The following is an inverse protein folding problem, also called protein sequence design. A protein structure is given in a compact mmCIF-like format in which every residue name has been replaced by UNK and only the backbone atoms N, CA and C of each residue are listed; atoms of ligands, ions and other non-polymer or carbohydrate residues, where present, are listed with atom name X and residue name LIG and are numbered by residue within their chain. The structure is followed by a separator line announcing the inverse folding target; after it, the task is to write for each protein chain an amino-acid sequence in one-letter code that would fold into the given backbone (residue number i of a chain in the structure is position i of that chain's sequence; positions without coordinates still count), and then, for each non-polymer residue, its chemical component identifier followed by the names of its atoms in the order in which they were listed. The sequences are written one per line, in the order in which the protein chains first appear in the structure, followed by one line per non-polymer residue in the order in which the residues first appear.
data_IF_438656808160
#
_entry.id   IF_438656808160
#
_cell.length_a   1.000
_cell.length_b   1.000
_cell.length_c   1.000
_cell.angle_alpha   90.00
_cell.angle_beta   90.00
_cell.angle_gamma   90.00
#
_symmetry.space_group_name_H-M   'P 1'
#
loop_
_entity.id
_entity.type
_entity.pdbx_description
1 polymer ?
#
# COMPACT_ATOMS: atom_id res chain seq x y z
N UNK A 1 2.21 29.07 19.80
CA UNK A 1 2.32 27.92 20.63
C UNK A 1 3.96 27.61 20.26
N UNK A 2 3.93 26.83 21.54
CA UNK A 2 5.31 26.56 22.21
C UNK A 2 5.97 25.37 20.82
N UNK A 3 7.55 25.66 20.14
CA UNK A 3 8.23 24.27 19.73
C UNK A 3 7.80 23.06 19.75
N UNK A 4 7.21 22.35 20.94
CA UNK A 4 7.00 21.18 21.03
C UNK A 4 5.83 20.88 21.20
N UNK A 5 4.47 21.99 21.18
CA UNK A 5 3.19 21.34 20.74
C UNK A 5 2.94 21.14 19.52
N UNK A 6 3.77 21.88 18.68
CA UNK A 6 3.70 21.68 16.97
C UNK A 6 4.68 20.01 16.54
N UNK A 7 5.48 19.77 17.18
CA UNK A 7 6.29 18.98 17.39
C UNK A 7 5.53 17.70 17.49
N UNK A 8 4.56 17.27 18.95
CA UNK A 8 3.66 16.38 19.07
C UNK A 8 2.84 15.92 17.78
N UNK A 9 1.78 17.03 16.93
CA UNK A 9 0.90 17.30 16.20
C UNK A 9 1.02 16.75 15.34
N UNK A 10 3.11 17.11 14.37
CA UNK A 10 3.62 16.46 13.83
C UNK A 10 3.47 14.78 13.93
N UNK A 11 4.30 14.12 15.09
CA UNK A 11 4.10 13.22 15.16
C UNK A 11 3.25 11.97 14.84
N UNK A 12 1.73 12.78 15.55
CA UNK A 12 0.88 12.45 15.58
C UNK A 12 -0.18 12.32 13.81
N UNK A 13 0.44 13.00 13.13
CA UNK A 13 -0.01 13.32 11.60
C UNK A 13 0.80 11.67 10.98
N UNK A 14 2.43 11.72 11.40
CA UNK A 14 2.90 10.84 10.93
C UNK A 14 2.82 9.54 11.21
N UNK A 15 2.04 9.36 12.23
CA UNK A 15 1.59 7.97 13.20
C UNK A 15 0.02 7.24 11.86
N UNK A 16 -0.92 8.61 11.74
CA UNK A 16 -1.60 8.35 11.11
C UNK A 16 -1.69 8.14 9.81
N UNK A 17 -0.39 8.87 9.18
CA UNK A 17 0.22 8.73 7.67
C UNK A 17 0.21 6.85 7.53
N UNK A 18 1.32 6.50 8.87
CA UNK A 18 1.82 4.98 8.92
C UNK A 18 0.48 4.27 8.52
N UNK A 19 -0.42 4.50 9.75
CA UNK A 19 -1.64 3.70 9.66
C UNK A 19 -2.60 3.51 8.55
N UNK A 20 -2.69 4.77 7.95
CA UNK A 20 -3.62 4.72 6.61
C UNK A 20 -2.85 3.45 5.74
N UNK A 21 -2.08 4.04 5.55
CA UNK A 21 -1.23 2.92 4.73
C UNK A 21 -1.07 1.73 4.72
N UNK A 22 -0.46 1.51 5.89
CA UNK A 22 -0.40 0.04 6.26
C UNK A 22 -2.12 -0.70 6.27
N UNK A 23 -3.06 0.13 6.23
CA UNK A 23 -5.06 -0.46 6.18
C UNK A 23 -4.54 -0.22 4.92
N UNK A 24 -4.83 0.56 4.08
CA UNK A 24 -4.64 0.32 2.52
C UNK A 24 -4.23 -0.53 1.95
N UNK A 25 -2.91 -0.69 2.77
CA UNK A 25 -1.84 -2.08 1.94
C UNK A 25 -2.60 -3.50 2.13
N UNK A 26 -3.16 -3.67 3.33
CA UNK A 26 -3.36 -5.31 3.90
C UNK A 26 -5.00 -5.26 3.29
N UNK A 27 -5.74 -4.12 2.82
CA UNK A 27 -7.25 -4.45 2.69
C UNK A 27 -6.49 -4.77 0.74
N UNK A 28 -5.83 -3.93 0.62
CA UNK A 28 -5.11 -4.27 -0.99
C UNK A 28 -4.44 -5.73 -1.26
N UNK A 29 -4.25 -6.33 -0.28
CA UNK A 29 -3.36 -8.08 -0.24
C UNK A 29 -4.92 -8.24 -0.64
N UNK A 30 -5.64 -8.07 0.80
CA UNK A 30 -6.97 -9.41 1.02
C UNK A 30 -7.96 -9.16 -0.57
N UNK A 31 -8.53 -8.20 -0.97
CA UNK A 31 -9.16 -8.30 -2.14
C UNK A 31 -8.02 -8.40 -3.51
N UNK A 32 -6.66 -8.81 -3.45
CA UNK A 32 -5.94 -9.30 -4.47
C UNK A 32 -5.79 -10.89 -4.22
N UNK A 33 -5.81 -11.48 -2.86
CA UNK A 33 -6.01 -12.95 -2.80
C UNK A 33 -7.43 -13.29 -3.43
N UNK A 34 -8.51 -12.65 -3.34
CA UNK A 34 -9.81 -12.92 -3.44
C UNK A 34 -10.09 -12.71 -5.23
N UNK A 35 -9.48 -12.08 -5.94
CA UNK A 35 -9.13 -11.75 -7.04
C UNK A 35 -8.59 -12.44 -8.12
N UNK A 36 -7.46 -13.03 -7.33
CA UNK A 36 -6.65 -14.59 -7.87
C UNK A 36 -7.42 -15.35 -8.35
N UNK A 37 -7.90 -15.78 -7.31
CA UNK A 37 -9.12 -17.05 -7.31
C UNK A 37 -10.09 -17.13 -7.96
N UNK A 38 -10.72 -16.31 -8.31
CA UNK A 38 -11.60 -15.70 -9.68
C UNK A 38 -11.43 -15.80 -10.55
N UNK A 39 -10.28 -14.73 -11.01
CA UNK A 39 -9.35 -15.04 -11.97
C UNK A 39 -8.79 -16.47 -12.46
N UNK A 40 -8.61 -17.10 -11.87
CA UNK A 40 -7.95 -18.44 -12.08
C UNK A 40 -9.38 -19.14 -12.32
N UNK A 41 -10.08 -19.33 -11.62
CA UNK A 41 -11.85 -19.95 -12.44
C UNK A 41 -12.23 -19.44 -13.88
N UNK A 42 -12.17 -18.37 -13.63
CA UNK A 42 -12.69 -17.89 -14.92
C UNK A 42 -11.67 -17.85 -16.40
N UNK A 43 -10.42 -18.07 -15.86
CA UNK A 43 -9.40 -18.72 -17.03
C UNK A 43 -9.62 -19.77 -17.80
N UNK A 44 -10.29 -20.95 -16.87
CA UNK A 44 -11.13 -21.87 -17.78
C UNK A 44 -11.88 -21.91 -18.19
N UNK A 45 -12.87 -20.79 -18.32
CA UNK A 45 -13.99 -20.42 -19.19
C UNK A 45 -13.42 -19.81 -20.41
N UNK A 46 -13.05 -18.84 -20.01
CA UNK A 46 -12.45 -17.66 -21.19
C UNK A 46 -11.47 -16.57 -20.77
N UNK A 47 -10.34 -16.29 -22.09
CA UNK A 47 -9.23 -15.33 -21.25
C UNK A 47 -9.89 -13.92 -21.16
N UNK A 48 -10.92 -13.67 -21.88
CA UNK A 48 -11.60 -12.41 -21.93
C UNK A 48 -12.25 -11.82 -20.73
N UNK A 49 -13.05 -12.92 -19.73
CA UNK A 49 -13.86 -12.86 -18.46
C UNK A 49 -12.04 -12.72 -17.57
N UNK A 50 -11.72 -13.40 -17.55
CA UNK A 50 -10.58 -13.46 -16.78
C UNK A 50 -9.68 -12.18 -16.77
N UNK A 51 -9.31 -11.81 -17.96
CA UNK A 51 -8.90 -10.01 -17.62
C UNK A 51 -9.87 -9.23 -17.21
N UNK A 52 -11.44 -9.38 -17.95
CA UNK A 52 -12.13 -8.29 -16.72
C UNK A 52 -12.45 -8.14 -15.75
N UNK A 53 -11.78 -9.52 -14.92
CA UNK A 53 -11.78 -9.33 -13.41
C UNK A 53 -10.21 -9.16 -12.92
N UNK A 54 -9.35 -9.51 -13.68
CA UNK A 54 -8.20 -8.49 -13.41
C UNK A 54 -8.32 -7.42 -13.15
N UNK A 55 -8.82 -6.61 -14.30
CA UNK A 55 -8.59 -5.03 -14.02
C UNK A 55 -9.62 -4.83 -13.51
N UNK A 56 -10.74 -5.24 -13.12
CA UNK A 56 -11.58 -4.50 -12.09
C UNK A 56 -10.96 -4.70 -10.94
N UNK A 57 -10.81 -5.95 -10.37
CA UNK A 57 -9.77 -6.08 -8.57
C UNK A 57 -8.54 -4.94 -8.98
N UNK A 58 -7.74 -4.83 -9.75
CA UNK A 58 -6.67 -4.17 -10.15
C UNK A 58 -7.77 -2.36 -9.83
N UNK A 59 -8.93 -1.66 -10.45
CA UNK A 59 -8.79 -0.77 -10.51
C UNK A 59 -10.08 -0.68 -9.14
N UNK A 60 -10.57 -1.40 -8.28
CA UNK A 60 -10.72 -1.32 -7.09
C UNK A 60 -9.97 -0.85 -5.85
N UNK A 61 -8.69 -2.21 -5.87
CA UNK A 61 -7.75 -1.66 -4.98
C UNK A 61 -7.14 -0.10 -5.60
N UNK A 62 -7.21 0.30 -6.49
CA UNK A 62 -6.39 1.74 -6.52
C UNK A 62 -6.88 2.96 -5.55
N UNK A 63 -8.54 2.66 -5.82
CA UNK A 63 -9.86 3.30 -5.57
C UNK A 63 -9.94 3.06 -3.88
N UNK A 64 -9.54 2.00 -3.24
CA UNK A 64 -9.12 2.18 -1.98
C UNK A 64 -7.62 2.95 -1.76
N UNK A 65 -6.74 2.61 -2.44
CA UNK A 65 -5.41 3.54 -1.96
C UNK A 65 -5.81 4.98 -2.00
N UNK A 66 -6.23 5.72 -3.08
CA UNK A 66 -6.61 6.96 -2.94
C UNK A 66 -7.89 7.26 -2.14
N UNK A 67 -8.51 6.74 -1.64
CA UNK A 67 -9.54 6.64 -0.90
C UNK A 67 -9.33 7.13 0.21
N UNK A 68 -8.24 6.01 1.07
CA UNK A 68 -7.50 6.13 2.13
C UNK A 68 -6.45 7.40 2.10
N UNK A 69 -5.91 7.96 1.11
CA UNK A 69 -5.05 8.58 1.05
C UNK A 69 -5.89 10.56 1.15
N UNK A 70 -6.96 10.37 0.37
CA UNK A 70 -7.65 11.38 0.46
C UNK A 70 -8.56 11.90 2.16
N UNK A 71 -9.16 10.70 2.67
CA UNK A 71 -9.84 10.50 4.07
C UNK A 71 -8.38 11.04 4.93
N UNK A 72 -7.32 10.22 5.11
CA UNK A 72 -7.07 10.82 6.07
C UNK A 72 -6.20 12.48 5.54
N UNK A 73 -6.10 12.59 4.70
CA UNK A 73 -5.70 14.30 4.66
C UNK A 73 -7.24 15.14 4.97
N UNK A 74 -8.10 14.92 4.70
CA UNK A 74 -9.61 15.52 5.25
C UNK A 74 -9.80 15.31 6.73
N UNK A 75 -9.44 13.78 7.25
CA UNK A 75 -9.22 13.73 8.78
C UNK A 75 -8.26 15.05 9.50
N UNK A 76 -7.13 14.79 9.04
CA UNK A 76 -6.00 15.81 9.37
C UNK A 76 -6.60 17.46 9.48
N UNK A 77 -7.39 17.86 8.04
CA UNK A 77 -7.47 18.61 8.39
C UNK A 77 -8.75 19.05 9.16
N UNK A 78 -9.74 18.27 9.19
CA UNK A 78 -11.11 18.42 10.18
C UNK A 78 -10.78 18.85 11.25
N UNK A 79 -9.42 17.61 12.11
CA UNK A 79 -9.17 17.46 13.16
C UNK A 79 -8.30 19.28 13.31
N UNK A 80 -7.31 19.55 12.62
CA UNK A 80 -6.74 20.59 12.73
C UNK A 80 -8.04 22.15 12.78
N UNK A 81 -9.16 21.87 12.09
CA UNK A 81 -10.26 22.98 12.06
C UNK A 81 -10.93 22.90 13.18
N UNK A 82 -11.24 21.49 14.29
CA UNK A 82 -12.25 21.42 15.27
C UNK A 82 -11.15 21.47 16.72
N UNK A 83 -9.68 21.06 16.73
CA UNK A 83 -9.03 20.90 17.71
C UNK A 83 -8.63 22.45 17.62
N UNK A 84 -8.26 23.00 17.04
CA UNK A 84 -7.16 24.36 16.80
C UNK A 84 -8.13 25.20 16.82
N UNK A 85 -9.18 25.24 16.19
CA UNK A 85 -10.09 26.51 16.41
C UNK A 85 -9.30 27.91 15.68
N UNK A 86 -9.78 28.07 14.89
CA UNK A 86 -9.00 29.34 13.34
C UNK A 86 -9.30 30.84 13.98
N UNK A 87 -10.27 30.85 14.79
CA UNK A 87 -10.50 32.06 15.56
C UNK A 87 -9.95 32.59 17.33
N UNK A 88 -9.04 31.84 17.48
CA UNK A 88 -8.60 31.82 18.93
C UNK A 88 -7.30 32.62 18.99
N UNK A 89 -6.74 33.62 19.47
CA UNK A 89 -5.24 34.29 19.67
C UNK A 89 -4.34 33.78 20.04
N UNK A 90 -4.33 32.48 19.69
CA UNK A 90 -2.91 31.27 19.91
C UNK A 90 -2.77 30.04 18.67
N UNK A 91 -3.43 30.17 17.82
CA UNK A 91 -3.76 29.34 16.96
C UNK A 91 -2.50 29.26 16.07
N UNK A 92 -2.17 27.62 15.65
CA UNK A 92 -1.13 27.47 14.93
C UNK A 92 -1.22 28.43 13.39
N UNK A 93 -0.06 28.83 13.34
CA UNK A 93 0.08 30.01 12.14
C UNK A 93 -0.53 28.99 10.58
N UNK A 94 -0.98 29.39 9.56
CA UNK A 94 -1.56 29.10 8.36
C UNK A 94 -0.32 28.42 7.78
N UNK A 95 1.07 28.72 8.05
CA UNK A 95 2.34 28.17 7.57
C UNK A 95 3.04 27.18 8.24
N UNK A 96 1.92 26.50 9.23
CA UNK A 96 2.14 25.18 9.87
C UNK A 96 1.72 24.05 9.07
N UNK A 97 0.57 24.62 8.71
CA UNK A 97 -0.37 23.21 7.94
C UNK A 97 0.37 22.27 6.87
N UNK A 98 1.44 22.92 5.95
CA UNK A 98 2.34 22.02 5.16
C UNK A 98 3.02 21.09 5.80
N UNK A 99 3.78 21.21 7.57
CA UNK A 99 4.62 20.85 8.30
C UNK A 99 3.42 19.73 8.68
N UNK A 100 2.04 19.15 8.86
CA UNK A 100 1.69 18.68 9.24
C UNK A 100 1.20 17.73 7.83
N UNK A 101 1.13 17.96 6.78
CA UNK A 101 1.08 17.41 5.64
C UNK A 101 2.13 16.55 4.70
N UNK A 102 3.43 17.30 4.95
CA UNK A 102 4.85 16.31 4.91
C UNK A 102 4.41 15.22 5.83
N UNK A 103 4.69 16.05 7.33
CA UNK A 103 4.46 14.68 8.32
C UNK A 103 3.83 13.01 8.29
N UNK A 104 2.25 13.88 7.26
CA UNK A 104 1.56 12.92 7.24
C UNK A 104 1.76 11.77 5.87
N UNK A 105 2.44 12.37 5.07
CA UNK A 105 3.28 12.05 3.52
C UNK A 105 4.20 11.37 3.76
N UNK A 106 5.30 11.62 4.88
CA UNK A 106 6.25 10.77 5.19
C UNK A 106 6.03 10.18 6.09
N UNK A 107 5.06 9.34 7.23
CA UNK A 107 4.46 8.42 7.42
C UNK A 107 3.57 7.15 6.45
N UNK A 108 3.19 8.26 5.84
CA UNK A 108 2.75 7.17 4.31
C UNK A 108 3.69 6.35 3.35
N UNK A 109 4.85 7.25 3.12
CA UNK A 109 6.01 6.78 2.65
C UNK A 109 7.12 5.79 3.22
N UNK A 110 7.11 6.34 4.69
CA UNK A 110 7.97 5.22 5.36
C UNK A 110 7.44 3.59 5.68
N UNK A 111 6.18 3.54 5.49
CA UNK A 111 5.38 2.64 5.81
C UNK A 111 5.56 1.53 4.15
N UNK A 112 5.37 2.44 3.04
CA UNK A 112 5.64 2.17 2.09
C UNK A 112 6.82 1.74 1.42
N UNK A 113 7.62 1.94 1.98
CA UNK A 113 9.33 1.45 1.60
C UNK A 113 9.76 0.44 2.46
N UNK A 114 9.36 0.08 3.49
CA UNK A 114 9.21 -0.87 4.07
C UNK A 114 8.71 -2.09 3.74
N UNK A 115 7.42 -1.55 3.00
CA UNK A 115 6.24 -2.82 2.85
C UNK A 115 7.09 -3.06 0.45
N UNK A 116 7.93 -2.44 0.22
CA UNK A 116 8.26 -2.60 -0.66
C UNK A 116 9.37 -3.28 -1.01
N UNK A 117 10.61 -3.05 -0.06
CA UNK A 117 11.94 -3.35 0.40
C UNK A 117 11.35 -5.22 1.10
N UNK A 118 10.49 -5.39 2.05
CA UNK A 118 10.53 -6.60 2.79
C UNK A 118 9.61 -7.60 1.68
N UNK A 119 8.64 -6.69 1.09
CA UNK A 119 8.02 -7.34 -0.16
C UNK A 119 8.79 -8.17 -1.52
N UNK A 120 9.76 -7.30 -1.59
CA UNK A 120 10.56 -7.26 -2.81
C UNK A 120 11.97 -8.41 -2.75
N UNK A 121 12.14 -7.99 -1.50
CA UNK A 121 13.14 -9.39 -1.20
C UNK A 121 13.01 -10.96 -1.41
N UNK A 122 11.71 -10.71 -0.11
CA UNK A 122 10.80 -12.02 -0.10
C UNK A 122 9.99 -12.42 -1.58
N UNK A 123 10.18 -11.87 -2.50
CA UNK A 123 9.26 -12.16 -3.44
C UNK A 123 11.10 -12.53 -4.50
N UNK A 124 12.01 -11.84 -4.07
CA UNK A 124 12.88 -12.81 -5.34
C UNK A 124 13.75 -13.88 -4.77
N UNK A 125 13.83 -14.22 -2.99
CA UNK A 125 14.26 -15.00 -2.73
C UNK A 125 13.04 -16.40 -2.96
N UNK A 126 12.12 -16.34 -3.01
CA UNK A 126 11.10 -17.48 -3.50
C UNK A 126 11.12 -17.62 -5.03
N UNK A 127 11.22 -16.27 -5.50
CA UNK A 127 11.37 -16.61 -7.33
C UNK A 127 12.85 -17.68 -7.31
N UNK A 128 13.85 -17.17 -7.44
CA UNK A 128 15.14 -17.75 -7.41
C UNK A 128 15.22 -18.89 -6.34
N UNK A 129 14.73 -19.09 -5.51
CA UNK A 129 14.28 -20.76 -4.85
C UNK A 129 13.52 -21.48 -5.55
N UNK A 130 12.81 -21.19 -5.63
CA UNK A 130 11.55 -22.05 -6.93
C UNK A 130 12.18 -22.34 -8.17
N UNK A 131 13.02 -21.67 -8.95
CA UNK A 131 13.12 -21.35 -10.24
C UNK A 131 14.56 -22.42 -10.24
N UNK A 132 15.50 -21.92 -9.49
CA UNK A 132 16.70 -22.80 -9.12
C UNK A 132 16.73 -24.48 -8.92
N UNK A 133 15.31 -25.11 -7.69
CA UNK A 133 15.41 -26.53 -7.45
C UNK A 133 14.84 -26.59 -8.50
N UNK A 134 13.56 -26.44 -8.92
CA UNK A 134 12.70 -27.14 -9.92
C UNK A 134 12.94 -27.33 -11.32
N UNK A 135 13.50 -26.28 -11.88
CA UNK A 135 13.79 -25.67 -13.37
C UNK A 135 15.57 -26.69 -13.02
N UNK A 136 16.59 -26.63 -12.52
CA UNK A 136 17.85 -26.87 -12.93
C UNK A 136 17.90 -28.38 -12.39
N UNK A 137 17.47 -28.95 -10.64
CA UNK A 137 17.81 -29.78 -10.25
C UNK A 137 16.82 -30.75 -10.47
N UNK A 138 15.55 -30.43 -10.77
CA UNK A 138 14.64 -31.61 -10.83
C UNK A 138 13.92 -31.94 -12.29
N UNK A 139 13.93 -30.99 -12.95
CA UNK A 139 13.83 -30.87 -14.63
C UNK A 139 11.80 -30.43 -14.66
N UNK A 140 11.38 -30.52 -13.69
CA UNK A 140 10.03 -30.73 -13.30
C UNK A 140 9.19 -29.08 -14.13
N UNK A 141 8.37 -29.17 -14.98
CA UNK A 141 7.67 -28.08 -15.04
C UNK A 141 7.69 -26.79 -13.91
N UNK A 142 7.45 -25.28 -14.25
CA UNK A 142 6.76 -24.35 -13.64
C UNK A 142 5.32 -24.49 -13.02
N UNK A 143 5.03 -24.06 -11.98
CA UNK A 143 4.01 -24.39 -11.11
C UNK A 143 3.63 -26.08 -10.84
N UNK A 144 4.54 -26.93 -10.31
CA UNK A 144 4.05 -28.50 -10.39
C UNK A 144 3.90 -28.19 -9.29
N UNK A 145 2.53 -28.93 -8.64
CA UNK A 145 1.91 -28.83 -7.12
C UNK A 145 2.96 -29.81 -6.32
N UNK A 146 3.79 -30.43 -6.79
CA UNK A 146 4.91 -31.46 -6.22
C UNK A 146 6.04 -30.90 -5.79
N UNK A 147 6.29 -29.57 -5.87
CA UNK A 147 7.49 -28.46 -5.72
C UNK A 147 6.81 -27.47 -4.55
N UNK A 148 6.84 -27.39 -2.98
CA UNK A 148 6.56 -27.50 -2.09
C UNK A 148 6.85 -25.49 -2.10
N UNK A 149 7.84 -24.76 -2.95
CA UNK A 149 8.51 -23.36 -3.40
C UNK A 149 6.68 -22.74 -3.86
N UNK A 150 6.26 -23.48 -4.70
CA UNK A 150 4.91 -23.52 -5.62
C UNK A 150 3.89 -22.07 -4.54
N UNK A 151 3.94 -23.10 -3.20
CA UNK A 151 2.97 -22.08 -2.60
C UNK A 151 3.83 -20.67 -1.80
N UNK A 152 4.90 -20.64 -1.96
CA UNK A 152 5.55 -19.35 -1.82
C UNK A 152 5.36 -18.69 -3.05
N UNK A 153 5.52 -19.01 -4.24
CA UNK A 153 5.49 -18.15 -5.53
C UNK A 153 4.12 -18.01 -5.81
N UNK A 154 3.29 -18.40 -5.01
CA UNK A 154 1.67 -17.74 -5.51
C UNK A 154 1.54 -16.91 -4.35
N UNK A 155 2.08 -16.89 -3.20
CA UNK A 155 1.84 -15.81 -2.40
C UNK A 155 2.73 -14.45 -2.93
N UNK A 156 3.78 -14.84 -3.49
CA UNK A 156 4.42 -13.51 -4.06
C UNK A 156 3.82 -12.33 -4.68
N UNK A 157 2.93 -12.37 -5.88
CA UNK A 157 2.89 -11.64 -6.71
C UNK A 157 1.41 -10.71 -5.58
N UNK A 158 1.47 -11.33 -4.51
CA UNK A 158 0.26 -10.66 -3.89
C UNK A 158 0.96 -9.44 -2.58
N UNK A 159 2.22 -9.50 -2.42
CA UNK A 159 3.32 -8.73 -2.01
C UNK A 159 3.28 -7.77 -2.91
N UNK A 160 3.89 -7.86 -4.25
CA UNK A 160 4.17 -6.99 -4.97
C UNK A 160 3.33 -5.90 -5.56
N UNK A 161 1.69 -5.95 -5.75
CA UNK A 161 1.03 -5.58 -5.89
C UNK A 161 1.03 -3.56 -5.30
N UNK A 162 1.51 -4.16 -3.78
CA UNK A 162 1.48 -2.98 -2.98
C UNK A 162 3.01 -2.24 -3.66
N UNK A 163 3.56 -3.02 -4.49
CA UNK A 163 5.08 -2.14 -4.75
C UNK A 163 4.61 -1.03 -5.98
N UNK A 164 3.21 -0.85 -6.63
CA UNK A 164 3.12 -0.17 -7.78
C UNK A 164 2.29 0.88 -7.46
N UNK A 165 1.49 0.70 -6.46
CA UNK A 165 0.40 1.97 -6.17
C UNK A 165 0.68 2.52 -5.00
N UNK A 166 1.56 2.07 -4.28
CA UNK A 166 1.97 3.15 -2.68
C UNK A 166 3.10 4.16 -3.61
N UNK A 167 3.22 4.18 -4.64
CA UNK A 167 4.44 4.90 -5.28
C UNK A 167 3.27 6.21 -5.75
N UNK A 168 2.42 5.79 -5.80
CA UNK A 168 1.16 7.39 -6.52
C UNK A 168 0.72 7.67 -5.44
N UNK A 169 0.76 7.13 -4.10
CA UNK A 169 0.42 8.02 -2.77
C UNK A 169 1.74 9.17 -2.77
N UNK A 170 3.11 8.15 -2.83
CA UNK A 170 4.55 8.88 -2.63
C UNK A 170 4.23 10.09 -3.93
N UNK A 171 4.05 10.18 -4.94
CA UNK A 171 4.27 10.82 -5.94
C UNK A 171 2.81 11.97 -5.56
N UNK A 172 1.75 12.11 -5.43
CA UNK A 172 0.91 12.93 -5.28
C UNK A 172 1.52 13.63 -4.01
N UNK A 173 1.66 13.54 -3.41
CA UNK A 173 2.42 14.09 -2.21
C UNK A 173 3.41 15.29 -2.68
N UNK A 174 4.34 14.61 -3.51
CA UNK A 174 5.65 15.50 -3.73
C UNK A 174 5.08 17.13 -5.20
N UNK A 175 4.08 16.30 -5.33
CA UNK A 175 3.74 17.75 -6.56
C UNK A 175 2.54 18.53 -5.80
N UNK A 176 1.88 18.72 -4.36
CA UNK A 176 1.53 19.64 -4.29
C UNK A 176 2.48 20.32 -2.67
#
# INVERSE_FOLDING_TARGET
MGRSTSAYITVVAFLLGALCSGIAGYIGMWVSVRANVRVSSAARRSAREALQIAVRAGGFSAIIVVGMAVIGVAFLYATFYVFLGVDSPGSMKVTDLPLLLVGYGFGASFVALFAQLGGGIYTKAADVGADLVGKVEQGIPEDDPRNPAVIADLVMPLILFIKTKLFLIVHFSTYS
#
